data_IF_198138018218
#
_entry.id   IF_198138018218
#
_cell.length_a   1.000
_cell.length_b   1.000
_cell.length_c   1.000
_cell.angle_alpha   90.00
_cell.angle_beta   90.00
_cell.angle_gamma   90.00
#
_symmetry.space_group_name_H-M   'P 1'
#
loop_
_entity.id
_entity.type
_entity.pdbx_description
1 polymer ?
#
# COMPACT_ATOMS: atom_id res chain seq x y z
N UNK A 1 -22.71 -12.94 5.30
CA UNK A 1 -22.98 -13.45 6.76
C UNK A 1 -22.21 -13.10 8.02
N UNK A 2 -22.55 -12.36 9.02
CA UNK A 2 -22.25 -11.94 9.70
C UNK A 2 -22.49 -13.60 10.62
N UNK A 3 -20.93 -14.43 11.06
CA UNK A 3 -21.20 -15.53 12.00
C UNK A 3 -22.29 -15.77 12.88
N UNK A 4 -23.46 -16.65 13.08
CA UNK A 4 -23.98 -16.44 14.00
C UNK A 4 -23.70 -16.97 15.34
N UNK A 5 -22.56 -16.18 15.85
CA UNK A 5 -22.45 -16.10 17.21
C UNK A 5 -23.50 -15.45 17.85
N UNK A 6 -24.23 -16.67 18.56
CA UNK A 6 -25.10 -15.49 19.67
C UNK A 6 -24.76 -14.24 19.92
N UNK A 7 -25.31 -13.11 19.87
CA UNK A 7 -25.10 -11.85 20.83
C UNK A 7 -25.98 -12.12 22.16
N UNK A 8 -25.49 -12.15 23.12
CA UNK A 8 -26.09 -12.47 24.22
C UNK A 8 -25.77 -10.94 24.42
N UNK A 9 -27.04 -10.42 24.36
CA UNK A 9 -26.79 -8.81 25.20
C UNK A 9 -26.43 -8.90 26.60
N UNK A 10 -24.96 -8.33 26.59
CA UNK A 10 -24.80 -7.70 28.20
C UNK A 10 -25.10 -6.70 28.11
N UNK A 11 -25.75 -5.74 28.93
CA UNK A 11 -26.04 -4.77 29.42
C UNK A 11 -24.74 -3.87 29.48
N UNK A 12 -23.73 -3.72 29.45
CA UNK A 12 -22.34 -2.68 28.81
C UNK A 12 -22.31 -2.43 27.84
N UNK A 13 -22.48 -3.38 26.76
CA UNK A 13 -21.62 -2.75 25.64
C UNK A 13 -22.42 -1.98 24.48
N UNK A 14 -22.02 -0.34 24.71
CA UNK A 14 -22.51 0.77 23.93
C UNK A 14 -22.08 0.26 22.42
N UNK A 15 -21.44 -0.67 22.13
CA UNK A 15 -21.14 -1.09 20.63
C UNK A 15 -22.17 -2.26 19.99
N UNK A 16 -23.14 -2.47 20.52
CA UNK A 16 -24.29 -3.41 20.14
C UNK A 16 -26.11 -2.73 20.49
N UNK A 17 -25.87 -1.72 20.37
CA UNK A 17 -27.23 -1.11 20.32
C UNK A 17 -27.94 -1.89 18.83
N UNK A 18 -29.25 -2.33 19.57
CA UNK A 18 -30.00 -2.95 18.37
C UNK A 18 -30.40 -1.52 16.83
N UNK A 19 -30.39 -0.30 17.03
CA UNK A 19 -30.38 0.44 16.01
C UNK A 19 -29.23 0.01 15.13
N UNK A 20 -28.09 0.05 16.08
CA UNK A 20 -27.19 0.22 14.96
C UNK A 20 -26.29 -1.23 14.32
N UNK A 21 -27.14 -1.81 14.77
CA UNK A 21 -27.41 -3.83 13.94
C UNK A 21 -28.81 -3.30 13.34
N UNK A 22 -29.32 -2.99 13.18
CA UNK A 22 -30.98 -2.41 12.05
C UNK A 22 -30.13 -1.53 11.37
N UNK A 23 -29.91 -0.60 11.66
CA UNK A 23 -29.22 0.44 10.15
C UNK A 23 -28.18 -0.22 9.28
N UNK A 24 -27.31 -1.39 9.53
CA UNK A 24 -26.89 -2.13 9.25
C UNK A 24 -27.23 -2.84 8.49
N UNK A 25 -28.03 -3.56 8.70
CA UNK A 25 -28.98 -4.62 8.23
C UNK A 25 -30.00 -4.24 7.21
N UNK A 26 -30.49 -3.00 7.46
CA UNK A 26 -31.85 -2.03 7.09
C UNK A 26 -31.78 -2.30 5.45
N UNK A 27 -30.21 -1.51 5.51
CA UNK A 27 -29.60 -1.86 3.99
C UNK A 27 -29.57 -2.47 3.16
N UNK A 28 -29.29 -3.83 3.97
CA UNK A 28 -29.11 -5.04 3.00
C UNK A 28 -30.68 -6.02 3.21
N UNK A 29 -31.27 -5.40 4.41
CA UNK A 29 -32.80 -6.33 4.22
C UNK A 29 -33.61 -6.28 2.81
N UNK A 30 -33.68 -5.31 2.03
CA UNK A 30 -34.13 -4.97 0.88
C UNK A 30 -33.63 -5.34 -0.22
N UNK A 31 -32.28 -5.86 -0.28
CA UNK A 31 -32.01 -7.10 -1.13
C UNK A 31 -30.74 -5.83 -1.76
N UNK A 32 -29.77 -6.44 -3.03
CA UNK A 32 -28.60 -5.99 -3.89
C UNK A 32 -28.86 -4.76 -4.42
N UNK A 33 -30.37 -4.88 -4.69
CA UNK A 33 -30.56 -3.33 -5.43
C UNK A 33 -30.96 -1.78 -4.60
N UNK A 34 -31.29 -2.08 -3.49
CA UNK A 34 -31.65 -0.98 -2.41
C UNK A 34 -30.22 -0.56 -2.23
N UNK A 35 -29.48 -1.63 -1.66
CA UNK A 35 -27.65 -0.96 -1.50
C UNK A 35 -27.24 -0.26 -2.50
N UNK A 36 -27.55 -0.94 -3.98
CA UNK A 36 -26.83 -0.28 -5.03
C UNK A 36 -27.19 1.16 -5.39
N UNK A 37 -28.31 1.59 -4.91
CA UNK A 37 -29.29 2.60 -5.35
C UNK A 37 -29.00 3.65 -4.12
N UNK A 38 -28.55 3.60 -2.89
CA UNK A 38 -28.09 3.90 -2.14
C UNK A 38 -26.52 4.10 -2.18
N UNK A 39 -25.80 3.21 -2.82
CA UNK A 39 -24.26 3.83 -2.96
C UNK A 39 -24.51 5.03 -3.84
N UNK A 40 -24.89 4.70 -5.36
CA UNK A 40 -24.99 5.59 -6.17
C UNK A 40 -25.36 6.79 -5.73
N UNK A 41 -26.36 7.62 -5.10
CA UNK A 41 -26.87 8.51 -5.03
C UNK A 41 -25.78 8.83 -3.56
N UNK A 42 -25.11 8.73 -2.58
CA UNK A 42 -24.11 9.21 -2.05
C UNK A 42 -22.82 9.02 -3.04
N UNK A 43 -22.64 8.65 -4.25
CA UNK A 43 -21.26 8.81 -4.95
C UNK A 43 -21.28 9.83 -5.58
N UNK A 44 -23.10 10.12 -6.53
CA UNK A 44 -23.32 11.36 -7.09
C UNK A 44 -22.80 12.47 -6.27
N UNK A 45 -23.80 12.52 -4.92
CA UNK A 45 -23.40 13.48 -3.96
C UNK A 45 -21.71 13.94 -4.04
N UNK A 46 -21.22 12.78 -3.38
CA UNK A 46 -19.68 12.98 -3.36
C UNK A 46 -18.95 13.30 -4.22
N UNK A 47 -19.38 13.23 -5.70
CA UNK A 47 -18.54 13.62 -6.78
C UNK A 47 -18.56 15.11 -7.34
N UNK A 48 -19.97 15.28 -6.48
CA UNK A 48 -20.43 17.14 -6.69
C UNK A 48 -19.41 18.14 -6.17
N UNK A 49 -19.67 17.44 -4.70
CA UNK A 49 -18.60 17.96 -3.48
C UNK A 49 -17.16 18.00 -3.57
N UNK A 50 -16.36 17.39 -4.17
CA UNK A 50 -14.96 16.56 -5.25
C UNK A 50 -14.53 18.47 -5.52
N UNK A 51 -13.28 18.85 -5.16
CA UNK A 51 -12.79 19.59 -5.72
C UNK A 51 -12.47 18.83 -7.38
N UNK A 52 -11.57 19.41 -8.06
CA UNK A 52 -11.02 18.66 -9.81
C UNK A 52 -9.87 18.56 -9.35
N UNK A 53 -9.24 18.64 -8.58
CA UNK A 53 -7.64 17.93 -8.18
C UNK A 53 -8.40 16.79 -7.25
N UNK A 54 -9.65 16.69 -6.48
CA UNK A 54 -9.82 15.50 -5.59
C UNK A 54 -9.98 13.95 -5.71
N UNK A 55 -10.26 13.24 -5.13
CA UNK A 55 -9.82 12.21 -4.80
C UNK A 55 -11.15 11.85 -3.93
N UNK A 56 -11.66 10.36 -4.20
CA UNK A 56 -12.56 9.32 -3.62
C UNK A 56 -12.06 7.92 -3.27
N UNK A 57 -11.98 7.56 -1.91
CA UNK A 57 -11.75 5.93 -1.50
C UNK A 57 -12.53 5.31 -0.96
N UNK A 58 -13.57 4.39 -1.50
CA UNK A 58 -14.44 3.32 -1.37
C UNK A 58 -13.85 1.98 -1.28
N UNK A 59 -14.10 1.86 0.46
CA UNK A 59 -13.42 0.51 0.82
C UNK A 59 -14.60 -0.22 1.52
N UNK A 60 -14.65 -1.45 0.24
CA UNK A 60 -15.72 -2.94 0.24
C UNK A 60 -15.02 -3.98 0.60
N UNK A 61 -15.75 -4.74 0.74
CA UNK A 61 -15.49 -6.07 1.28
C UNK A 61 -15.33 -7.13 -0.47
N UNK A 62 -15.01 -8.11 -0.70
CA UNK A 62 -14.77 -9.00 -1.79
C UNK A 62 -15.80 -9.45 -2.32
N UNK A 63 -17.27 -9.57 -1.46
CA UNK A 63 -18.39 -10.06 -2.10
C UNK A 63 -18.93 -9.19 -2.98
N UNK A 64 -18.63 -7.63 -2.60
CA UNK A 64 -19.56 -6.43 -3.75
C UNK A 64 -18.30 -5.44 -4.32
N UNK A 65 -16.82 -6.00 -4.38
CA UNK A 65 -16.36 -4.83 -5.09
C UNK A 65 -16.82 -4.75 -6.44
N UNK A 66 -17.37 -6.14 -7.07
CA UNK A 66 -17.33 -5.75 -8.57
C UNK A 66 -18.64 -5.06 -8.73
N UNK A 67 -19.71 -5.14 -7.77
CA UNK A 67 -20.61 -3.69 -8.32
C UNK A 67 -20.24 -2.52 -7.77
N UNK A 68 -19.59 -2.33 -6.81
CA UNK A 68 -18.81 -0.74 -6.02
C UNK A 68 -17.91 -0.91 -7.64
N UNK A 69 -17.32 -1.44 -8.00
CA UNK A 69 -16.28 -0.96 -9.16
C UNK A 69 -17.64 -0.90 -9.95
N UNK A 70 -18.23 -0.71 -10.62
CA UNK A 70 -19.07 -0.51 -11.88
C UNK A 70 -19.87 0.30 -11.48
N UNK A 71 -20.36 0.80 -10.79
CA UNK A 71 -21.26 1.78 -9.90
C UNK A 71 -20.16 3.14 -9.65
N UNK A 72 -19.13 3.20 -9.64
CA UNK A 72 -18.28 3.73 -9.60
C UNK A 72 -17.84 4.25 -10.95
N UNK A 73 -17.08 3.65 -11.77
CA UNK A 73 -17.21 3.48 -13.51
C UNK A 73 -18.42 4.60 -13.48
N UNK A 74 -19.87 4.20 -13.64
CA UNK A 74 -20.74 5.22 -14.35
C UNK A 74 -20.90 6.41 -13.69
N UNK A 75 -20.46 6.71 -12.34
CA UNK A 75 -20.37 7.70 -11.28
C UNK A 75 -19.45 8.71 -11.58
N UNK A 76 -18.10 7.88 -11.88
CA UNK A 76 -16.93 9.01 -12.21
C UNK A 76 -16.36 8.66 -13.13
N UNK A 77 -16.83 7.84 -13.95
CA UNK A 77 -16.16 7.69 -14.89
C UNK A 77 -14.61 6.37 -15.60
N UNK A 78 -14.75 5.64 -16.17
CA UNK A 78 -13.99 4.38 -16.14
C UNK A 78 -12.56 5.15 -16.45
N UNK A 79 -12.32 6.27 -17.34
CA UNK A 79 -10.95 6.81 -17.83
C UNK A 79 -10.51 7.58 -15.92
N UNK A 80 -11.25 7.49 -15.02
CA UNK A 80 -11.14 8.24 -13.57
C UNK A 80 -10.63 7.14 -12.70
N UNK A 81 -10.52 5.90 -13.07
CA UNK A 81 -10.24 4.83 -12.19
C UNK A 81 -8.59 5.44 -11.81
N UNK A 82 -8.40 4.75 -10.61
CA UNK A 82 -6.71 5.05 -10.30
C UNK A 82 -6.47 3.59 -9.91
N UNK A 83 -6.50 2.88 -9.22
CA UNK A 83 -6.25 1.60 -8.72
C UNK A 83 -7.58 0.88 -7.78
N UNK A 84 -7.37 -0.16 -8.27
CA UNK A 84 -7.53 -0.92 -6.23
C UNK A 84 -6.32 -1.18 -5.79
N UNK A 85 -7.12 -0.94 -4.26
CA UNK A 85 -5.58 -1.60 -3.69
C UNK A 85 -6.24 -2.66 -2.64
N UNK A 86 -5.94 -3.12 -2.96
CA UNK A 86 -5.81 -4.72 -1.54
C UNK A 86 -5.02 -4.55 -0.52
N UNK A 87 -6.36 -4.99 0.64
CA UNK A 87 -6.07 -4.58 2.14
C UNK A 87 -6.32 -5.98 2.97
N UNK A 88 -4.57 -6.20 3.52
CA UNK A 88 -4.55 -7.37 3.83
C UNK A 88 -5.78 -7.23 5.51
N UNK A 89 -6.77 -8.07 5.86
CA UNK A 89 -7.74 -8.08 6.68
C UNK A 89 -7.30 -9.33 7.93
N UNK A 90 -6.78 -10.12 7.35
CA UNK A 90 -6.30 -11.44 8.06
C UNK A 90 -5.60 -12.43 7.76
N UNK A 91 -4.83 -12.64 8.22
CA UNK A 91 -3.77 -13.84 7.75
C UNK A 91 -3.84 -15.48 7.68
N UNK A 92 -5.31 -15.84 8.23
CA UNK A 92 -5.89 -16.98 8.42
C UNK A 92 -7.37 -17.06 8.49
N UNK A 93 -8.32 -17.82 7.62
CA UNK A 93 -9.51 -18.00 7.90
C UNK A 93 -10.14 -19.23 7.81
N UNK A 94 -10.71 -20.16 8.63
CA UNK A 94 -11.02 -21.09 8.48
C UNK A 94 -12.84 -21.52 7.22
N UNK A 95 -12.43 -21.83 6.12
CA UNK A 95 -13.48 -21.59 5.01
C UNK A 95 -13.16 -23.03 4.50
N UNK A 96 -14.86 -23.39 4.10
CA UNK A 96 -14.95 -24.65 3.08
C UNK A 96 -14.04 -24.22 1.50
N UNK A 97 -13.90 -23.34 1.07
CA UNK A 97 -13.20 -22.99 0.20
C UNK A 97 -11.17 -22.57 0.10
N UNK A 98 -11.37 -20.87 -0.91
CA UNK A 98 -10.44 -20.87 -0.29
C UNK A 98 -10.95 -18.80 0.63
N UNK A 99 -10.46 -18.76 1.47
CA UNK A 99 -9.88 -17.66 2.33
C UNK A 99 -10.18 -16.75 2.04
N UNK A 100 -11.37 -15.99 2.21
CA UNK A 100 -10.89 -14.34 1.97
C UNK A 100 -10.26 -13.65 2.97
N UNK A 101 -9.05 -13.26 2.07
CA UNK A 101 -8.23 -12.79 3.45
C UNK A 101 -7.60 -11.24 3.51
N UNK A 102 -8.73 -10.34 2.84
CA UNK A 102 -8.36 -9.27 1.90
C UNK A 102 -9.74 -8.52 1.66
N UNK A 103 -9.50 -7.08 1.75
CA UNK A 103 -11.04 -6.11 1.47
C UNK A 103 -10.20 -5.35 0.43
N UNK A 104 -10.72 -4.36 -0.39
CA UNK A 104 -10.32 -3.84 -1.91
C UNK A 104 -10.85 -2.18 -0.90
N UNK A 105 -9.80 -1.61 -1.42
CA UNK A 105 -10.01 0.08 -2.03
C UNK A 105 -10.09 0.97 -2.89
N UNK A 106 -11.15 1.05 -3.53
CA UNK A 106 -11.10 1.46 -5.09
C UNK A 106 -10.82 2.85 -4.91
N UNK A 107 -10.31 3.74 -5.56
CA UNK A 107 -9.91 4.83 -5.88
C UNK A 107 -9.69 5.55 -6.96
N UNK A 108 -10.73 6.65 -6.97
CA UNK A 108 -11.20 7.31 -8.28
C UNK A 108 -10.60 8.60 -7.98
N UNK A 109 -10.62 9.57 -9.50
CA UNK A 109 -9.80 11.02 -9.37
C UNK A 109 -11.64 11.22 -9.37
N UNK A 110 -11.35 12.85 -9.20
CA UNK A 110 -12.88 13.93 -10.21
C UNK A 110 -12.48 13.77 -11.63
N UNK A 111 -10.97 14.30 -11.68
CA UNK A 111 -10.47 14.59 -13.18
C UNK A 111 -9.05 13.77 -12.73
N UNK A 112 -8.50 13.14 -13.45
CA UNK A 112 -7.31 12.12 -13.21
C UNK A 112 -6.22 12.95 -13.88
N UNK A 113 -6.51 14.06 -14.94
CA UNK A 113 -5.33 14.37 -15.02
C UNK A 113 -5.16 15.74 -14.17
N UNK A 114 -6.03 15.68 -13.08
CA UNK A 114 -5.78 17.41 -12.17
C UNK A 114 -5.36 16.68 -11.27
N UNK A 115 -5.94 15.31 -10.68
CA UNK A 115 -5.56 14.63 -9.47
C UNK A 115 -4.36 15.40 -8.78
N UNK A 116 -4.74 15.30 -7.35
CA UNK A 116 -3.02 15.64 -6.70
C UNK A 116 -3.02 13.69 -6.09
N UNK A 117 -1.56 13.91 -5.87
CA UNK A 117 -1.10 12.80 -5.67
C UNK A 117 0.36 13.07 -5.13
N UNK A 118 0.59 12.49 -4.11
CA UNK A 118 1.76 12.19 -3.30
C UNK A 118 2.73 10.73 -3.47
N UNK A 119 3.63 10.12 -3.77
CA UNK A 119 3.99 8.95 -3.54
C UNK A 119 4.51 8.95 -2.17
N UNK A 120 3.92 7.81 -1.55
CA UNK A 120 4.50 7.28 0.19
C UNK A 120 5.48 6.28 -0.27
N UNK A 121 6.42 6.78 0.72
CA UNK A 121 7.44 5.43 0.84
C UNK A 121 7.86 4.84 2.08
N UNK A 122 7.93 3.88 2.23
CA UNK A 122 8.43 2.88 2.82
C UNK A 122 9.70 2.96 3.27
N UNK A 123 10.68 2.98 4.69
CA UNK A 123 12.00 2.44 4.70
C UNK A 123 12.24 1.52 4.32
N UNK A 124 13.05 0.90 3.46
CA UNK A 124 13.61 0.10 3.13
C UNK A 124 15.19 -0.63 4.04
N UNK A 125 14.20 -1.79 5.37
CA UNK A 125 15.01 -2.49 6.07
C UNK A 125 15.61 -3.51 5.68
N UNK A 126 16.67 -3.96 6.10
CA UNK A 126 17.57 -5.32 5.85
C UNK A 126 16.15 -6.44 6.76
N UNK A 127 16.85 -7.35 5.67
CA UNK A 127 15.67 -8.67 5.82
C UNK A 127 14.19 -8.01 5.86
N UNK A 128 13.54 -7.13 5.37
CA UNK A 128 12.08 -6.77 5.55
C UNK A 128 12.02 -6.85 4.25
N UNK A 129 10.39 -7.57 3.36
CA UNK A 129 10.05 -7.28 1.94
C UNK A 129 10.23 -6.24 1.70
N UNK A 130 10.94 -6.22 0.02
CA UNK A 130 11.42 -5.70 -0.54
C UNK A 130 13.26 -5.25 -0.61
N UNK A 131 13.86 -6.01 0.90
CA UNK A 131 14.89 -6.12 0.68
C UNK A 131 15.52 -7.56 1.00
N UNK A 132 14.83 -8.67 0.17
CA UNK A 132 15.26 -9.90 0.55
C UNK A 132 16.00 -10.58 -0.75
N UNK A 133 16.60 -9.73 -1.12
CA UNK A 133 17.38 -9.79 -2.57
C UNK A 133 18.67 -9.17 -2.00
N UNK A 134 18.92 -8.64 -0.66
CA UNK A 134 20.14 -7.68 -0.62
C UNK A 134 20.91 -9.24 0.28
N UNK A 135 21.63 -10.06 -0.29
CA UNK A 135 22.75 -11.13 0.06
C UNK A 135 23.79 -11.02 0.16
N UNK A 136 24.88 -9.98 -0.16
CA UNK A 136 25.88 -9.58 0.09
C UNK A 136 26.34 -8.94 0.88
N UNK A 137 27.48 -8.87 1.63
CA UNK A 137 28.21 -8.11 2.56
C UNK A 137 29.28 -7.33 2.16
N UNK A 138 29.53 -6.12 1.79
CA UNK A 138 31.35 -5.61 1.46
C UNK A 138 31.81 -4.87 2.95
N UNK A 139 32.65 -5.36 3.03
CA UNK A 139 33.49 -5.19 4.62
C UNK A 139 34.09 -3.87 4.54
N UNK A 140 34.78 -3.22 5.68
CA UNK A 140 35.46 -2.22 5.71
C UNK A 140 36.70 -2.64 4.84
N UNK A 141 36.83 -4.12 5.31
CA UNK A 141 38.32 -4.84 4.48
C UNK A 141 38.52 -4.77 3.08
N UNK A 142 37.49 -4.40 2.47
CA UNK A 142 37.04 -4.04 0.78
C UNK A 142 36.85 -6.02 0.39
N UNK A 143 36.84 -6.56 1.47
CA UNK A 143 36.33 -7.75 0.80
C UNK A 143 34.60 -7.81 0.93
N UNK A 144 34.39 -8.51 -0.35
CA UNK A 144 33.22 -9.17 -0.75
C UNK A 144 32.23 -10.23 -0.75
N UNK A 145 31.21 -10.76 0.80
CA UNK A 145 31.26 -11.97 0.63
C UNK A 145 29.13 -12.03 0.71
N UNK A 146 29.46 -13.47 0.50
CA UNK A 146 27.96 -13.55 0.73
C UNK A 146 27.66 -13.92 2.20
N UNK A 147 26.47 -13.21 2.59
CA UNK A 147 25.71 -13.12 4.30
C UNK A 147 25.51 -14.53 4.73
N UNK A 148 25.70 -14.95 5.44
CA UNK A 148 25.80 -15.63 6.02
C UNK A 148 23.69 -16.30 6.38
N UNK A 149 23.99 -17.44 6.87
CA UNK A 149 22.23 -18.08 7.29
C UNK A 149 21.72 -17.35 8.54
N UNK A 150 22.74 -17.09 9.24
CA UNK A 150 22.03 -16.40 10.60
C UNK A 150 22.11 -14.77 10.46
N UNK A 151 23.30 -13.99 9.86
CA UNK A 151 23.04 -12.80 9.41
C UNK A 151 21.95 -12.54 8.61
N UNK A 152 21.45 -13.20 7.24
CA UNK A 152 19.98 -12.86 7.18
C UNK A 152 18.78 -13.33 7.75
N UNK A 153 19.29 -14.23 8.65
CA UNK A 153 17.60 -14.32 9.43
C UNK A 153 17.92 -13.34 10.86
N UNK A 154 18.60 -12.18 11.34
CA UNK A 154 18.77 -11.44 12.07
C UNK A 154 19.17 -12.27 13.17
N UNK A 155 19.61 -13.72 13.24
CA UNK A 155 20.14 -14.07 14.67
C UNK A 155 21.31 -13.97 14.58
N UNK A 156 22.32 -12.83 14.16
CA UNK A 156 23.49 -12.78 14.52
C UNK A 156 23.13 -11.05 13.75
N UNK A 157 24.31 -9.96 14.28
CA UNK A 157 24.68 -8.70 13.95
C UNK A 157 25.25 -8.94 12.83
N UNK A 158 24.79 -8.18 11.51
CA UNK A 158 26.04 -7.35 10.49
C UNK A 158 27.40 -7.18 10.87
N UNK A 159 28.45 -7.04 10.69
CA UNK A 159 29.97 -6.82 10.58
C UNK A 159 29.76 -5.29 10.95
N UNK A 160 30.29 -4.72 11.97
CA UNK A 160 30.69 -3.10 11.94
C UNK A 160 30.60 -2.72 10.76
N UNK A 161 30.86 -1.50 10.20
CA UNK A 161 30.48 -0.82 9.24
C UNK A 161 30.72 -1.33 8.15
N UNK A 162 29.70 -2.85 7.59
CA UNK A 162 29.68 -3.98 6.73
C UNK A 162 28.43 -2.93 5.77
N UNK A 163 28.51 -2.86 4.53
CA UNK A 163 27.28 -2.37 3.68
C UNK A 163 26.64 -3.50 2.91
N UNK A 164 25.42 -3.81 2.85
CA UNK A 164 24.78 -4.73 2.53
C UNK A 164 24.17 -4.04 0.74
N UNK A 165 24.47 -5.50 -0.20
CA UNK A 165 24.45 -5.05 -1.69
C UNK A 165 23.61 -6.47 -2.03
N UNK A 166 23.39 -6.15 -3.05
CA UNK A 166 22.55 -6.96 -3.91
C UNK A 166 23.23 -6.86 -5.23
N UNK A 167 23.22 -7.68 -6.70
CA UNK A 167 23.83 -7.98 -7.67
C UNK A 167 23.04 -7.81 -8.37
N UNK A 168 22.85 -6.73 -9.68
CA UNK A 168 21.68 -5.93 -10.14
C UNK A 168 22.06 -6.88 -11.53
N UNK A 169 21.15 -7.01 -12.69
CA UNK A 169 21.63 -6.94 -13.82
C UNK A 169 21.24 -6.21 -14.63
N UNK A 170 22.82 -5.83 -15.25
CA UNK A 170 23.18 -4.50 -16.02
C UNK A 170 22.50 -4.85 -17.66
N UNK A 171 21.99 -5.90 -18.00
CA UNK A 171 21.61 -6.06 -19.21
C UNK A 171 20.06 -5.89 -19.46
N UNK A 172 19.50 -5.41 -20.67
CA UNK A 172 17.97 -4.77 -20.98
C UNK A 172 17.70 -6.03 -22.24
N UNK A 173 16.58 -6.75 -22.28
CA UNK A 173 16.39 -6.71 -23.48
C UNK A 173 16.04 -5.86 -24.50
N UNK A 174 15.90 -4.66 -24.17
CA UNK A 174 16.02 -3.48 -25.03
C UNK A 174 17.67 -3.61 -25.77
N UNK A 175 17.54 -3.17 -26.74
CA UNK A 175 19.07 -2.74 -27.63
C UNK A 175 18.57 -1.63 -28.14
N UNK A 176 20.12 -0.44 -28.02
CA UNK A 176 20.09 0.62 -28.98
C UNK A 176 21.86 0.60 -29.40
N UNK A 177 21.74 1.48 -30.10
CA UNK A 177 23.44 2.12 -30.44
C UNK A 177 24.35 2.57 -29.50
N UNK A 178 23.76 3.41 -28.59
CA UNK A 178 24.06 3.49 -27.26
C UNK A 178 24.44 2.50 -26.36
N UNK A 179 23.93 1.57 -26.30
CA UNK A 179 23.92 0.11 -25.38
C UNK A 179 23.92 -0.84 -25.58
N UNK A 180 24.93 -1.22 -26.83
CA UNK A 180 25.13 -2.77 -27.71
C UNK A 180 26.88 -2.31 -27.75
N UNK A 181 27.44 -2.27 -27.07
CA UNK A 181 28.64 -2.42 -27.16
C UNK A 181 29.66 -3.13 -26.09
N UNK A 182 30.77 -3.93 -26.74
CA UNK A 182 32.03 -4.76 -25.55
C UNK A 182 32.36 -4.09 -24.89
N UNK A 183 32.61 -4.48 -23.51
CA UNK A 183 32.95 -3.65 -22.75
C UNK A 183 34.01 -4.86 -21.73
N UNK A 184 35.29 -4.15 -21.81
CA UNK A 184 36.75 -4.86 -21.43
C UNK A 184 36.27 -4.63 -19.48
N UNK A 185 36.47 -5.94 -19.32
CA UNK A 185 36.75 -6.16 -17.60
C UNK A 185 37.31 -7.45 -17.29
N UNK A 186 37.91 -6.51 -16.12
CA UNK A 186 39.05 -7.96 -14.90
C UNK A 186 39.70 -8.76 -16.52
N UNK A 187 40.31 -8.35 -17.01
CA UNK A 187 40.96 -9.50 -18.28
C UNK A 187 39.92 -10.14 -19.17
N UNK A 188 38.78 -9.61 -19.15
CA UNK A 188 37.77 -10.18 -20.53
C UNK A 188 36.93 -9.38 -21.04
N UNK A 189 36.63 -9.41 -22.40
CA UNK A 189 36.03 -8.57 -23.35
C UNK A 189 34.68 -8.93 -23.23
N UNK A 190 33.30 -8.65 -22.25
CA UNK A 190 32.27 -9.04 -22.37
C UNK A 190 31.09 -8.31 -22.73
N UNK A 191 29.95 -8.79 -23.43
CA UNK A 191 28.54 -8.00 -24.39
C UNK A 191 27.96 -8.19 -23.60
N UNK A 192 26.92 -7.54 -23.91
CA UNK A 192 25.30 -7.35 -23.29
C UNK A 192 24.58 -8.55 -23.97
N UNK A 193 25.01 -9.60 -24.87
CA UNK A 193 24.69 -10.53 -25.46
C UNK A 193 23.35 -10.08 -26.34
N UNK A 194 22.58 -10.95 -26.61
CA UNK A 194 21.17 -10.69 -27.59
C UNK A 194 20.54 -9.06 -27.12
N UNK A 195 20.50 -8.63 -26.21
CA UNK A 195 20.19 -6.90 -25.64
C UNK A 195 21.27 -6.21 -25.72
N UNK A 196 20.86 -5.41 -24.99
CA UNK A 196 21.54 -3.83 -24.35
C UNK A 196 22.32 -3.99 -23.11
N UNK A 197 23.31 -3.29 -23.17
CA UNK A 197 23.32 -2.45 -21.08
C UNK A 197 22.23 -1.73 -20.87
N UNK A 198 21.66 -1.95 -19.38
CA UNK A 198 20.88 -0.61 -19.09
C UNK A 198 21.81 0.31 -18.83
N UNK A 199 23.10 0.54 -19.09
CA UNK A 199 23.78 2.21 -19.17
C UNK A 199 24.48 2.09 -20.56
N UNK A 200 24.98 3.55 -20.55
CA UNK A 200 26.12 3.51 -22.39
C UNK A 200 27.50 3.25 -21.63
N UNK A 201 28.23 3.62 -22.69
CA UNK A 201 29.97 3.26 -21.89
C UNK A 201 30.19 4.45 -20.87
N UNK A 202 29.39 5.68 -20.84
CA UNK A 202 30.04 6.36 -20.10
C UNK A 202 29.54 6.44 -18.99
N UNK A 203 28.40 5.51 -18.26
CA UNK A 203 27.76 5.41 -17.52
C UNK A 203 28.58 3.69 -16.82
N UNK A 204 29.32 3.38 -18.13
CA UNK A 204 29.39 2.19 -17.50
C UNK A 204 31.19 2.47 -16.77
N UNK A 205 31.34 3.35 -17.44
CA UNK A 205 33.30 3.79 -16.78
C UNK A 205 32.74 4.34 -15.26
N UNK A 206 31.55 5.39 -14.88
CA UNK A 206 31.29 5.86 -14.24
C UNK A 206 30.96 4.69 -12.86
N UNK A 207 30.54 3.49 -13.62
CA UNK A 207 29.91 2.47 -12.42
C UNK A 207 31.61 1.81 -12.37
N UNK A 208 32.29 1.63 -13.25
CA UNK A 208 33.38 0.94 -12.93
C UNK A 208 34.65 1.59 -11.92
N UNK A 209 34.74 3.28 -11.70
CA UNK A 209 34.99 3.67 -11.38
C UNK A 209 34.98 3.80 -9.84
N UNK A 210 33.79 3.70 -9.55
CA UNK A 210 33.26 3.80 -8.16
C UNK A 210 32.85 2.15 -7.79
N UNK A 211 33.76 1.07 -8.10
CA UNK A 211 33.97 -0.17 -7.61
C UNK A 211 32.66 -0.57 -7.52
N UNK A 212 31.57 -0.27 -8.55
CA UNK A 212 30.01 -0.51 -8.14
C UNK A 212 30.22 -2.22 -9.67
N UNK A 213 30.90 -2.53 -10.20
CA UNK A 213 30.65 -3.83 -10.93
C UNK A 213 31.55 -4.85 -10.43
N UNK A 214 30.85 -6.07 -11.03
CA UNK A 214 31.21 -7.09 -10.15
C UNK A 214 31.13 -8.42 -11.96
N UNK A 215 32.23 -9.32 -11.44
CA UNK A 215 32.05 -10.46 -12.47
C UNK A 215 30.99 -11.20 -11.92
N UNK A 216 30.41 -12.06 -12.31
CA UNK A 216 29.34 -13.21 -12.09
C UNK A 216 29.88 -14.55 -11.95
N UNK A 217 30.47 -14.97 -11.07
CA UNK A 217 31.04 -16.33 -11.79
C UNK A 217 30.78 -17.61 -12.42
N UNK A 218 29.34 -17.79 -12.11
CA UNK A 218 28.20 -18.37 -13.41
C UNK A 218 28.01 -17.32 -14.26
N UNK A 219 28.11 -18.00 -15.50
CA UNK A 219 27.40 -17.16 -16.56
C UNK A 219 28.77 -16.05 -17.68
N UNK A 220 29.67 -15.74 -16.62
CA UNK A 220 30.56 -14.63 -17.42
C UNK A 220 29.41 -13.25 -17.67
N UNK A 221 29.01 -13.33 -16.79
CA UNK A 221 27.99 -11.32 -17.25
C UNK A 221 28.43 -10.10 -16.03
N UNK A 222 28.41 -9.20 -16.50
CA UNK A 222 28.90 -7.94 -15.44
C UNK A 222 27.38 -7.62 -15.02
N UNK A 223 27.76 -7.31 -13.60
CA UNK A 223 26.83 -6.99 -12.72
C UNK A 223 26.54 -5.61 -12.06
N UNK A 224 25.72 -5.31 -11.98
CA UNK A 224 25.71 -3.82 -11.01
C UNK A 224 25.58 -4.44 -9.47
N UNK A 225 26.48 -3.25 -8.87
CA UNK A 225 26.81 -3.74 -7.32
C UNK A 225 25.74 -2.42 -6.90
N UNK A 226 24.64 -3.12 -6.30
CA UNK A 226 23.61 -1.81 -5.79
C UNK A 226 23.47 -2.28 -4.13
N UNK A 227 24.02 -1.10 -3.61
CA UNK A 227 24.07 -1.18 -2.17
C UNK A 227 22.24 -0.59 -1.68
N UNK A 228 21.94 -1.13 -0.54
CA UNK A 228 20.69 -1.06 0.36
C UNK A 228 20.12 0.12 0.49
N UNK A 229 21.76 1.41 0.51
CA UNK A 229 21.29 2.47 0.94
C UNK A 229 21.13 3.53 -0.77
N UNK A 230 21.36 2.93 -1.65
CA UNK A 230 21.55 3.56 -3.22
C UNK A 230 19.79 4.14 -2.71
N UNK A 231 19.23 2.76 -2.51
CA UNK A 231 17.46 3.31 -2.72
C UNK A 231 16.95 2.56 -1.35
N UNK A 232 17.12 3.73 0.02
CA UNK A 232 16.42 3.03 0.73
C UNK A 232 15.22 3.33 1.28
N UNK A 233 14.53 3.84 0.39
CA UNK A 233 12.63 3.54 0.22
C UNK A 233 12.20 3.01 -0.99
N UNK A 234 11.26 2.22 -0.18
CA UNK A 234 10.05 1.63 -1.23
C UNK A 234 9.10 2.36 -1.29
N UNK A 235 8.73 2.36 -2.92
CA UNK A 235 7.22 3.24 -2.98
C UNK A 235 6.13 2.68 -2.89
N UNK A 236 5.26 3.09 -1.89
CA UNK A 236 3.83 2.05 -1.84
C UNK A 236 3.66 1.75 -3.14
N UNK A 237 2.96 0.69 -2.96
CA UNK A 237 2.37 -0.28 -3.92
C UNK A 237 1.15 -0.72 -3.97
N UNK A 238 0.05 -1.28 -4.52
CA UNK A 238 -1.52 -1.34 -4.30
C UNK A 238 -1.68 -2.52 -3.35
N UNK A 239 -0.66 -3.36 -2.22
CA UNK A 239 -0.83 -4.34 -1.86
C UNK A 239 -0.13 -3.80 -0.16
N UNK A 240 -1.28 -3.81 0.72
CA UNK A 240 -1.47 -3.11 1.82
C UNK A 240 -1.07 -4.43 2.85
N UNK A 241 0.01 -4.98 3.04
CA UNK A 241 0.16 -6.08 3.72
C UNK A 241 0.17 -5.84 5.34
N UNK A 242 0.62 -4.39 5.77
CA UNK A 242 0.70 -4.07 7.22
C UNK A 242 -0.15 -3.02 7.82
N UNK A 243 -1.73 -3.53 7.11
CA UNK A 243 -2.69 -2.97 7.77
C UNK A 243 -3.53 -4.04 8.17
N UNK A 244 -3.45 -5.05 8.07
CA UNK A 244 -4.04 -6.41 9.03
C UNK A 244 -4.44 -5.82 10.70
N UNK A 245 -5.55 -5.88 11.06
CA UNK A 245 -6.47 -5.18 11.76
C UNK A 245 -5.93 -5.80 13.53
N UNK A 246 -4.46 -5.70 13.46
CA UNK A 246 -3.81 -5.55 14.80
C UNK A 246 -4.55 -4.50 15.90
N UNK A 247 -5.79 -4.86 16.32
CA UNK A 247 -6.16 -4.24 17.05
C UNK A 247 -5.73 -4.75 17.79
N UNK A 248 -4.42 -3.87 19.09
CA UNK A 248 -3.73 -4.18 20.52
C UNK A 248 -4.49 -4.08 21.48
N UNK A 249 -3.75 -3.90 22.50
CA UNK A 249 -4.23 -3.39 23.67
C UNK A 249 -3.86 -1.96 23.94
N UNK A 250 -3.17 -1.64 22.90
CA UNK A 250 -2.83 0.29 23.01
C UNK A 250 -4.00 0.70 21.39
N UNK A 251 -3.96 -0.04 21.08
CA UNK A 251 -5.33 0.70 20.02
C UNK A 251 -6.76 -0.55 20.33
N UNK A 252 -8.08 -0.08 21.30
CA UNK A 252 -9.03 -0.75 21.40
C UNK A 252 -9.70 -0.51 20.24
N UNK A 253 -10.52 -1.62 19.84
CA UNK A 253 -11.73 -1.45 18.49
C UNK A 253 -12.92 -1.18 19.13
N UNK A 254 -13.15 0.37 19.07
CA UNK A 254 -13.87 1.17 19.71
C UNK A 254 -15.50 1.44 18.96
N UNK A 255 -15.48 0.34 17.59
CA UNK A 255 -16.76 0.63 17.27
C UNK A 255 -16.55 -0.76 16.57
N UNK A 256 -17.90 -1.34 15.99
CA UNK A 256 -18.08 -2.54 15.28
C UNK A 256 -17.38 -2.68 14.17
N UNK A 257 -17.06 -1.71 13.00
CA UNK A 257 -17.40 -1.64 11.97
C UNK A 257 -15.96 -0.60 12.08
N UNK A 258 -14.55 -0.56 12.36
CA UNK A 258 -13.82 0.01 12.71
C UNK A 258 -12.61 -0.17 11.71
N UNK A 259 -12.26 0.70 10.63
CA UNK A 259 -10.99 0.71 9.61
C UNK A 259 -9.90 1.45 10.18
N UNK A 260 -8.53 0.45 9.98
CA UNK A 260 -7.51 0.54 10.32
C UNK A 260 -7.04 2.35 10.27
N UNK A 261 -6.07 2.87 10.55
CA UNK A 261 -6.25 4.13 10.93
C UNK A 261 -4.88 4.47 9.74
N UNK A 262 -4.03 3.32 9.81
CA UNK A 262 -3.04 3.54 8.63
C UNK A 262 -3.33 3.86 7.57
N UNK A 263 -5.13 3.03 6.83
CA UNK A 263 -5.40 2.87 6.10
C UNK A 263 -5.78 4.05 5.46
N UNK A 264 -6.20 4.60 6.06
CA UNK A 264 -7.07 6.79 6.13
C UNK A 264 -5.97 7.29 6.17
N UNK A 265 -4.93 7.34 6.81
CA UNK A 265 -4.05 8.41 6.80
C UNK A 265 -3.00 8.05 5.48
N UNK A 266 -2.88 6.62 4.42
CA UNK A 266 -2.07 6.53 3.47
C UNK A 266 -3.58 7.39 2.61
N UNK A 267 -4.51 7.18 2.56
CA UNK A 267 -5.12 8.02 1.78
C UNK A 267 -5.49 9.26 1.62
N UNK A 268 -5.44 10.02 3.01
CA UNK A 268 -4.97 11.63 2.87
C UNK A 268 -4.01 12.01 2.70
N UNK A 269 -2.63 11.09 3.16
CA UNK A 269 -1.48 11.68 2.88
C UNK A 269 -1.43 11.65 1.29
N UNK A 270 -1.89 10.73 0.30
CA UNK A 270 -1.61 10.60 -0.95
C UNK A 270 -2.76 11.70 -1.66
N UNK A 271 -4.00 12.17 -1.28
CA UNK A 271 -4.68 12.87 -2.00
C UNK A 271 -5.06 14.61 -1.64
N UNK A 272 -4.31 14.84 -0.38
CA UNK A 272 -4.54 15.88 0.28
C UNK A 272 -3.76 16.68 0.36
N UNK A 273 -3.35 18.02 0.44
CA UNK A 273 -2.23 19.08 1.37
C UNK A 273 -3.53 19.29 2.34
N UNK A 274 -1.97 19.72 3.62
CA UNK A 274 -2.64 19.95 4.88
C UNK A 274 -3.46 21.60 4.63
N UNK A 275 -4.50 21.66 5.44
CA UNK A 275 -5.83 22.93 5.04
C UNK A 275 -6.39 22.61 4.01
N UNK A 276 -6.39 21.22 2.85
CA UNK A 276 -8.03 20.34 2.09
C UNK A 276 -8.71 20.27 3.33
N UNK A 277 -10.06 19.77 2.81
CA UNK A 277 -11.10 19.44 3.39
C UNK A 277 -11.47 18.00 3.32
N UNK A 278 -11.20 17.43 3.90
CA UNK A 278 -11.73 15.50 4.06
C UNK A 278 -13.12 15.32 4.26
N UNK A 279 -13.87 15.23 3.61
CA UNK A 279 -15.27 14.71 3.77
C UNK A 279 -15.55 12.88 4.34
N UNK A 280 -15.66 12.15 5.01
CA UNK A 280 -16.60 10.86 5.49
C UNK A 280 -17.67 11.38 5.43
N UNK A 281 -18.84 10.45 4.98
CA UNK A 281 -19.83 10.49 4.96
C UNK A 281 -20.38 9.66 5.31
N UNK A 282 -19.98 8.40 6.05
CA UNK A 282 -20.30 7.34 6.75
C UNK A 282 -18.81 6.99 8.22
N UNK A 283 -19.22 7.84 8.87
CA UNK A 283 -17.37 8.32 9.81
C UNK A 283 -17.41 6.81 10.43
N UNK A 284 -18.79 6.13 10.81
CA UNK A 284 -18.17 5.17 11.95
C UNK A 284 -17.04 5.88 13.62
N UNK A 285 -16.44 5.14 13.79
CA UNK A 285 -15.77 6.07 14.92
C UNK A 285 -14.79 7.12 14.91
N UNK A 286 -15.35 7.50 13.73
CA UNK A 286 -14.73 9.06 13.68
C UNK A 286 -13.14 9.20 13.37
N UNK A 287 -12.82 7.50 12.37
CA UNK A 287 -10.72 7.60 12.51
C UNK A 287 -10.70 8.46 11.10
N UNK A 288 -11.33 8.67 10.07
CA UNK A 288 -10.95 9.86 9.03
C UNK A 288 -11.01 11.08 9.97
N UNK A 289 -11.63 11.67 10.60
CA UNK A 289 -11.65 12.87 11.17
C UNK A 289 -10.46 13.25 11.76
N UNK A 290 -10.39 11.90 12.73
CA UNK A 290 -9.54 11.96 13.75
C UNK A 290 -7.63 12.26 13.13
N UNK A 291 -7.95 11.35 12.27
CA UNK A 291 -6.14 11.71 10.82
C UNK A 291 -5.99 12.28 10.23
N UNK A 292 -7.44 13.19 9.65
CA UNK A 292 -7.40 14.19 9.26
C UNK A 292 -6.90 15.81 10.06
N UNK A 293 -7.31 15.81 10.94
CA UNK A 293 -6.94 16.98 12.45
C UNK A 293 -5.74 16.83 12.74
N UNK A 294 -4.83 15.16 12.79
CA UNK A 294 -3.31 14.74 13.34
C UNK A 294 -2.41 15.59 11.98
N UNK A 295 -2.74 15.75 10.69
CA UNK A 295 -2.45 15.71 9.53
C UNK A 295 -2.95 16.77 8.95
N UNK A 296 -3.35 18.28 9.70
CA UNK A 296 -4.08 19.26 9.61
C UNK A 296 -4.75 19.76 8.15
N UNK A 297 -5.34 18.75 8.23
CA UNK A 297 -6.66 18.85 7.61
C UNK A 297 -7.78 19.31 7.91
N UNK A 298 -9.16 20.41 7.48
CA UNK A 298 -10.14 19.81 8.25
C UNK A 298 -10.89 19.40 7.38
N UNK A 299 -11.79 19.56 7.84
CA UNK A 299 -12.83 17.65 8.14
C UNK A 299 -14.12 17.93 8.26
N UNK A 300 -15.15 17.25 7.43
CA UNK A 300 -16.44 17.16 7.73
C UNK A 300 -16.73 15.39 8.08
N UNK A 301 -17.78 15.05 8.93
CA UNK A 301 -17.92 13.46 8.94
C UNK A 301 -19.59 13.48 9.50
N UNK A 302 -19.61 12.34 9.31
CA UNK A 302 -21.60 12.66 9.09
C UNK A 302 -21.75 10.68 9.24
N UNK A 303 -22.51 10.62 9.90
CA UNK A 303 -22.96 9.22 10.20
C UNK A 303 -24.24 9.38 10.59
N UNK A 304 -25.33 8.40 10.57
CA UNK A 304 -26.58 8.41 11.01
C UNK A 304 -26.78 7.52 12.13
N UNK A 305 -26.02 7.46 12.64
CA UNK A 305 -25.59 6.03 14.28
C UNK A 305 -25.60 7.92 15.05
N UNK A 306 -26.35 8.22 16.07
CA UNK A 306 -25.89 8.64 16.91
C UNK A 306 -24.72 8.22 17.94
N UNK A 307 -24.62 6.71 18.05
CA UNK A 307 -23.62 6.06 18.92
C UNK A 307 -22.32 6.50 18.16
N UNK A 308 -21.82 6.22 16.57
CA UNK A 308 -21.00 6.80 15.87
C UNK A 308 -20.41 7.81 16.14
N UNK A 309 -21.45 9.19 15.93
CA UNK A 309 -21.36 10.17 16.00
C UNK A 309 -20.45 11.02 17.53
N UNK A 310 -21.40 10.17 18.43
CA UNK A 310 -20.84 10.19 19.99
C UNK A 310 -19.62 9.50 20.54
N UNK A 311 -19.04 8.78 19.81
CA UNK A 311 -17.27 8.10 19.68
C UNK A 311 -16.85 8.85 19.00
N UNK A 312 -17.43 9.06 17.57
CA UNK A 312 -16.61 10.10 16.53
C UNK A 312 -15.78 11.75 18.04
N UNK A 313 -17.13 12.26 18.29
CA UNK A 313 -17.14 13.34 19.20
C UNK A 313 -15.85 13.50 20.72
N UNK A 314 -16.11 12.04 21.33
CA UNK A 314 -15.10 11.70 22.15
C UNK A 314 -13.63 11.31 21.80
N UNK A 315 -13.48 11.00 20.40
CA UNK A 315 -12.13 11.26 19.30
C UNK A 315 -11.65 12.27 19.74
N UNK A 316 -12.11 13.40 19.51
CA UNK A 316 -11.70 14.72 18.66
C UNK A 316 -11.59 15.78 19.83
#
# INVERSE_FOLDING_TARGET
EISKRDVKDKEGDLTREPEMVKAYRDSWYLGTHSYASYLVDRLRCGREMLAETGSIFLQIGEENVHRARQIMDEVFGEENFISTIALLKTTSNTTRFIAGVYDHLLWYAKDIRQVKYRQLYFQKDFGAEGALEYTQIDLPSGEKRALSILEKRGASDLPEGGRVFRLDNLTSQSRSASTAFSYFWEGKTLGPGAGGWKTNLVGMNRLAAAGRLRTRQIGNTITYVRYIEDFAAIPLANMWTDVSSGFNVYQPKLYVVQTNERIVERCILMASDPGDLVLDPTCGSGTTAEIAEQWGRRWITIDTSRVAVSIARQRL
#
